data_IF_979771946556
#
_entry.id   IF_979771946556
#
_cell.length_a   1.000
_cell.length_b   1.000
_cell.length_c   1.000
_cell.angle_alpha   90.00
_cell.angle_beta   90.00
_cell.angle_gamma   90.00
#
_symmetry.space_group_name_H-M   'P 1'
#
loop_
_entity.id
_entity.type
_entity.pdbx_description
1 polymer ?
#
# COMPACT_ATOMS: atom_id res chain seq x y z
N UNK A 1 -3.66 11.66 -10.54
CA UNK A 1 -2.62 10.57 -10.67
C UNK A 1 -1.27 11.11 -10.50
N UNK A 2 -1.32 12.49 -10.36
CA UNK A 2 0.49 12.89 -10.01
C UNK A 2 1.01 12.31 -9.15
N UNK A 3 0.43 11.57 -7.68
CA UNK A 3 0.78 11.39 -6.54
C UNK A 3 1.53 10.19 -6.97
N UNK A 4 1.50 9.33 -8.20
CA UNK A 4 2.28 8.01 -8.23
C UNK A 4 3.17 8.45 -9.12
N UNK A 5 3.23 9.55 -9.87
CA UNK A 5 4.57 9.61 -10.85
C UNK A 5 5.29 10.61 -9.43
N UNK A 6 5.23 11.50 -9.07
CA UNK A 6 5.96 11.87 -7.65
C UNK A 6 6.73 11.50 -6.59
N UNK A 7 5.65 10.44 -5.73
CA UNK A 7 5.99 9.12 -4.91
C UNK A 7 6.75 8.23 -5.42
N UNK A 8 7.61 7.57 -4.83
CA UNK A 8 8.29 6.42 -4.74
C UNK A 8 7.66 5.15 -3.93
N UNK A 9 6.98 5.34 -3.24
CA UNK A 9 5.89 4.47 -2.40
C UNK A 9 5.05 5.16 -1.99
N UNK A 10 3.87 4.53 -2.01
CA UNK A 10 2.60 4.79 -1.62
C UNK A 10 1.76 4.54 -0.55
N UNK A 11 0.80 4.24 -0.12
CA UNK A 11 0.12 3.00 0.83
C UNK A 11 -1.39 3.65 0.83
N UNK A 12 -2.37 2.83 0.26
CA UNK A 12 -3.43 2.65 -0.15
C UNK A 12 -4.26 2.67 1.22
N UNK A 13 -5.18 3.34 1.69
CA UNK A 13 -6.15 3.75 2.44
C UNK A 13 -7.63 3.66 1.95
N UNK A 14 -8.06 3.01 2.20
CA UNK A 14 -9.61 2.79 2.33
C UNK A 14 -10.71 3.65 3.14
N UNK A 15 -12.03 4.17 2.59
CA UNK A 15 -12.98 4.92 3.45
C UNK A 15 -13.48 4.88 4.59
N UNK A 16 -12.96 3.15 4.78
CA UNK A 16 -12.97 2.80 6.61
C UNK A 16 -12.25 2.35 7.38
N UNK A 17 -11.52 3.26 7.24
CA UNK A 17 -9.69 3.20 7.80
C UNK A 17 -8.94 2.07 7.56
N UNK A 18 -9.19 1.34 6.82
CA UNK A 18 -8.60 -0.05 6.43
C UNK A 18 -7.41 0.03 5.78
N UNK A 19 -5.85 -0.24 5.51
CA UNK A 19 -4.68 -0.35 4.33
C UNK A 19 -4.75 -1.26 3.62
N UNK A 20 -4.41 -1.44 2.56
CA UNK A 20 -3.66 -2.36 1.48
C UNK A 20 -2.13 -2.88 2.26
N UNK A 21 -2.42 -4.16 2.57
CA UNK A 21 -0.93 -4.76 3.06
C UNK A 21 -1.02 -6.08 2.32
N UNK A 22 0.41 -6.16 2.23
CA UNK A 22 0.89 -7.65 1.52
C UNK A 22 1.04 -8.67 2.93
N UNK A 23 0.30 -9.45 2.69
CA UNK A 23 0.37 -10.96 3.76
C UNK A 23 1.82 -11.54 3.65
N UNK A 24 2.24 -12.28 4.48
CA UNK A 24 3.28 -13.07 4.90
C UNK A 24 3.24 -14.35 4.19
N UNK A 25 2.65 -14.53 3.06
CA UNK A 25 3.10 -15.52 1.87
C UNK A 25 3.86 -14.58 1.15
N UNK A 26 3.95 -13.30 0.76
CA UNK A 26 4.50 -12.36 -0.20
C UNK A 26 3.51 -13.08 -1.50
N UNK A 27 2.89 -13.32 -1.71
CA UNK A 27 1.76 -13.38 -3.09
C UNK A 27 0.39 -12.58 -2.98
N UNK A 28 -0.08 -12.56 -1.43
CA UNK A 28 -1.46 -12.37 -1.57
C UNK A 28 -1.21 -10.74 -0.61
N UNK A 29 -2.50 -10.63 -0.72
CA UNK A 29 -3.08 -8.88 -0.44
C UNK A 29 -4.06 -9.05 0.61
N UNK A 30 -4.18 -7.88 1.59
CA UNK A 30 -5.42 -7.77 2.19
C UNK A 30 -5.46 -6.28 2.80
N UNK A 31 -6.75 -6.48 3.19
CA UNK A 31 -7.02 -4.86 4.20
C UNK A 31 -6.96 -5.33 5.76
N UNK A 32 -6.54 -4.38 6.13
CA UNK A 32 -6.28 -4.74 7.36
C UNK A 32 -6.58 -2.77 8.24
N UNK A 33 -6.70 -2.95 9.58
CA UNK A 33 -6.91 -1.54 10.31
C UNK A 33 -5.38 -1.63 11.38
N UNK A 34 -4.98 -2.50 11.75
CA UNK A 34 -3.11 -2.25 12.21
C UNK A 34 -2.51 -1.92 11.73
N UNK A 35 -1.60 -1.08 12.73
CA UNK A 35 -0.69 -0.36 12.09
C UNK A 35 -0.41 0.33 11.12
N UNK A 36 -1.87 0.81 9.91
CA UNK A 36 -1.70 1.68 8.83
C UNK A 36 -0.37 2.04 8.09
N UNK A 37 -0.07 3.37 7.84
CA UNK A 37 1.48 3.15 6.69
C UNK A 37 2.44 3.46 7.72
N UNK A 38 2.41 3.31 9.13
CA UNK A 38 3.63 2.72 9.39
C UNK A 38 4.53 1.31 9.48
N UNK A 39 3.41 0.18 8.75
CA UNK A 39 3.90 -0.71 8.89
C UNK A 39 4.76 -1.23 7.43
N UNK A 40 5.56 -1.34 7.13
CA UNK A 40 6.12 -1.68 6.02
C UNK A 40 5.70 -2.32 4.99
N UNK A 41 4.67 -3.07 5.53
CA UNK A 41 3.82 -4.50 4.75
C UNK A 41 2.52 -3.69 3.79
N UNK A 42 2.49 -2.28 4.61
CA UNK A 42 1.66 -1.03 3.43
C UNK A 42 2.24 -0.43 2.27
N UNK A 43 3.38 -0.09 2.69
CA UNK A 43 4.01 -0.11 1.11
C UNK A 43 4.05 -0.26 0.37
N UNK A 44 3.78 0.51 -1.12
CA UNK A 44 3.75 0.06 -2.26
C UNK A 44 4.27 0.64 -3.04
N UNK A 45 6.10 0.12 -3.54
CA UNK A 45 6.34 0.75 -4.83
C UNK A 45 5.47 0.76 -5.62
N UNK A 46 5.84 2.17 -6.52
CA UNK A 46 4.79 2.48 -8.06
C UNK A 46 5.89 2.10 -8.98
N UNK A 47 5.30 1.52 -10.16
CA UNK A 47 6.59 1.25 -11.05
C UNK A 47 5.44 1.86 -12.55
N UNK A 48 6.26 2.61 -12.88
CA UNK A 48 5.41 3.16 -14.24
C UNK A 48 5.17 1.95 -15.59
N UNK A 49 4.30 1.77 -16.04
CA UNK A 49 4.51 0.61 -16.89
C UNK A 49 4.03 1.49 -18.47
N UNK A 50 4.79 1.01 -19.55
CA UNK A 50 4.34 1.94 -20.78
C UNK A 50 4.92 0.66 -21.86
#
# INVERSE_FOLDING_TARGET
MDIFHKAKVVTFKSQIDKYLVADDDQETTRQSRSNGSLSRKSWWLVEPVS
#
